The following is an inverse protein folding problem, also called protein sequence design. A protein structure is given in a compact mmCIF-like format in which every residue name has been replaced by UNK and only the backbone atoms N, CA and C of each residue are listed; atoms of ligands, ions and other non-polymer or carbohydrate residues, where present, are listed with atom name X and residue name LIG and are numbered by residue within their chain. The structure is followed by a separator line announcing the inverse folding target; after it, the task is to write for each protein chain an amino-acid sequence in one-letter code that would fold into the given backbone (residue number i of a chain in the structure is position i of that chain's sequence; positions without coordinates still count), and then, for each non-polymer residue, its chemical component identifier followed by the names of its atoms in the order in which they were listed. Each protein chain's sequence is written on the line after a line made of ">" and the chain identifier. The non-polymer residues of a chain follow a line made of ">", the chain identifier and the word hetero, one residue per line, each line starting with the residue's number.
data_IF_181438720229
#
_entry.id   IF_181438720229
#
_cell.length_a   1.000
_cell.length_b   1.000
_cell.length_c   1.000
_cell.angle_alpha   90.00
_cell.angle_beta   90.00
_cell.angle_gamma   90.00
#
_symmetry.space_group_name_H-M   'P 1'
#
loop_
_entity.id
_entity.type
_entity.pdbx_description
1 polymer ?
#
# COMPACT_ATOMS: atom_id res chain seq x y z
N UNK A 1 -30.38 26.66 15.88
CA UNK A 1 -28.94 26.91 16.34
C UNK A 1 -27.99 25.76 16.20
N UNK A 2 -28.47 24.45 15.94
CA UNK A 2 -27.64 23.21 16.30
C UNK A 2 -26.49 23.04 14.79
N UNK A 3 -27.22 23.43 13.83
CA UNK A 3 -26.00 23.39 12.18
C UNK A 3 -24.45 23.66 12.43
N UNK A 4 -24.52 25.33 13.21
CA UNK A 4 -23.47 26.00 12.80
C UNK A 4 -22.11 24.81 14.06
N UNK A 5 -22.64 24.23 14.48
CA UNK A 5 -21.69 23.89 15.75
C UNK A 5 -21.02 22.91 14.96
N UNK A 6 -21.58 22.10 14.57
CA UNK A 6 -21.09 20.97 13.94
C UNK A 6 -19.72 21.34 12.47
N UNK A 7 -20.35 22.70 12.37
CA UNK A 7 -19.37 23.51 11.14
C UNK A 7 -18.34 24.03 11.56
N UNK A 8 -18.37 24.67 12.66
CA UNK A 8 -17.53 25.04 13.39
C UNK A 8 -15.73 24.18 14.21
N UNK A 9 -17.26 22.71 14.43
CA UNK A 9 -16.52 21.62 15.13
C UNK A 9 -15.85 21.04 14.09
N UNK A 10 -16.10 20.98 13.05
CA UNK A 10 -15.24 20.46 11.77
C UNK A 10 -14.22 21.08 10.74
N UNK A 11 -14.28 22.52 10.86
CA UNK A 11 -13.65 23.40 10.55
C UNK A 11 -12.19 23.00 11.86
N UNK A 12 -12.30 22.89 12.77
CA UNK A 12 -11.60 23.26 13.77
C UNK A 12 -11.11 21.96 13.94
N UNK A 13 -11.30 20.64 13.41
CA UNK A 13 -10.87 19.33 13.50
C UNK A 13 -9.54 19.20 12.03
N UNK A 14 -9.81 20.34 11.17
CA UNK A 14 -9.06 20.18 9.75
C UNK A 14 -7.88 21.21 10.33
N UNK A 15 -8.53 22.18 10.75
CA UNK A 15 -7.38 22.93 11.30
C UNK A 15 -6.32 22.23 11.94
N UNK A 16 -6.79 21.40 13.39
CA UNK A 16 -5.76 21.00 14.00
C UNK A 16 -5.17 19.36 13.63
N UNK A 17 -5.69 18.77 12.36
CA UNK A 17 -5.08 17.99 11.57
C UNK A 17 -3.65 18.45 10.78
N UNK A 18 -4.17 19.23 9.64
CA UNK A 18 -3.50 20.03 9.25
C UNK A 18 -2.54 21.20 10.26
N UNK A 19 -2.45 21.73 11.11
CA UNK A 19 -1.49 22.01 12.59
C UNK A 19 -1.02 20.83 12.86
N UNK A 20 -1.11 19.64 13.07
CA UNK A 20 -0.61 18.62 13.44
C UNK A 20 0.38 17.93 12.19
N UNK A 21 -0.22 17.88 11.10
CA UNK A 21 0.78 17.85 9.77
C UNK A 21 1.48 18.85 10.34
N UNK A 22 1.58 20.16 9.82
CA UNK A 22 2.61 21.32 9.38
C UNK A 22 3.62 20.75 10.87
N UNK A 23 3.24 21.20 12.05
CA UNK A 23 4.13 20.90 13.31
C UNK A 23 5.17 19.17 13.36
N UNK A 24 4.58 18.53 13.00
CA UNK A 24 5.40 16.91 12.68
C UNK A 24 5.98 17.33 10.94
N UNK A 25 6.52 18.41 10.18
CA UNK A 25 7.03 19.03 9.49
C UNK A 25 7.71 19.93 9.88
N UNK A 26 8.15 20.52 11.42
CA UNK A 26 8.38 21.39 11.75
C UNK A 26 9.88 21.07 12.64
N UNK A 27 9.01 20.28 13.50
CA UNK A 27 9.73 19.40 14.46
C UNK A 27 10.65 18.35 14.50
N UNK A 28 10.80 17.91 13.22
CA UNK A 28 11.30 16.41 13.10
C UNK A 28 12.32 16.74 11.42
N UNK A 29 12.64 18.27 10.86
CA UNK A 29 13.10 18.25 9.38
C UNK A 29 14.18 17.01 8.77
N UNK A 30 14.91 16.78 10.12
CA UNK A 30 15.93 15.57 9.10
C UNK A 30 15.18 13.92 9.17
N UNK A 31 14.34 13.78 10.36
CA UNK A 31 13.68 12.45 9.95
C UNK A 31 12.28 12.66 8.81
N UNK A 32 11.78 13.91 8.84
CA UNK A 32 10.82 13.87 7.97
C UNK A 32 11.41 14.34 6.53
N UNK A 33 12.39 14.92 5.89
CA UNK A 33 13.11 14.89 4.88
C UNK A 33 13.71 13.50 4.55
N UNK A 34 13.85 12.59 5.34
CA UNK A 34 14.76 11.04 4.63
C UNK A 34 13.44 10.39 4.37
N UNK A 35 12.12 10.48 5.16
CA UNK A 35 11.10 9.53 4.68
C UNK A 35 10.77 10.10 3.37
N UNK A 36 10.80 11.15 3.37
CA UNK A 36 9.97 11.72 1.96
C UNK A 36 10.92 11.14 0.55
N UNK A 37 12.70 11.20 0.91
CA UNK A 37 13.42 10.52 0.11
C UNK A 37 13.30 9.22 -0.06
N UNK A 38 13.03 8.57 0.86
CA UNK A 38 12.50 6.78 0.45
C UNK A 38 11.79 6.53 -0.07
N UNK A 39 10.07 7.81 0.18
CA UNK A 39 9.34 7.32 -0.60
C UNK A 39 9.29 8.07 -2.03
N UNK A 40 9.74 9.02 -2.41
CA UNK A 40 10.48 9.26 -4.04
C UNK A 40 10.76 8.26 -4.51
N UNK A 41 12.20 8.07 -3.86
CA UNK A 41 12.82 6.61 -4.64
C UNK A 41 12.32 5.05 -4.78
N UNK A 42 11.40 5.25 -3.74
CA UNK A 42 10.47 4.10 -3.88
C UNK A 42 9.66 4.02 -5.13
N UNK A 43 9.13 5.29 -5.30
CA UNK A 43 7.87 5.62 -6.21
C UNK A 43 8.98 5.61 -7.41
N UNK A 44 9.96 5.66 -7.71
CA UNK A 44 10.91 5.69 -8.90
C UNK A 44 11.47 4.19 -9.36
N UNK A 45 11.62 3.89 -8.16
CA UNK A 45 11.85 2.19 -8.20
C UNK A 45 10.84 1.68 -8.76
N UNK A 46 9.53 1.40 -7.99
CA UNK A 46 8.19 1.36 -8.54
C UNK A 46 8.10 1.52 -9.95
N UNK A 47 7.80 2.44 -10.59
CA UNK A 47 7.51 2.87 -11.43
C UNK A 47 8.30 2.16 -13.04
N UNK A 48 10.18 2.32 -12.44
CA UNK A 48 10.82 2.11 -13.58
C UNK A 48 10.72 0.14 -13.29
N UNK A 49 10.62 -0.77 -12.38
CA UNK A 49 10.13 -1.62 -12.00
C UNK A 49 8.59 -2.15 -13.12
N UNK A 50 7.58 -1.62 -12.88
CA UNK A 50 6.66 -1.86 -13.84
C UNK A 50 6.86 -1.92 -15.40
N UNK A 51 7.78 -0.51 -15.71
CA UNK A 51 7.91 -0.64 -17.08
C UNK A 51 8.99 -1.54 -17.77
N UNK A 52 9.70 -1.83 -17.13
CA UNK A 52 10.89 -2.91 -17.09
C UNK A 52 9.84 -4.51 -17.26
N UNK A 53 8.97 -4.61 -15.98
CA UNK A 53 8.38 -6.06 -16.22
C UNK A 53 7.41 -5.72 -17.65
N UNK A 54 6.73 -5.43 -17.58
CA UNK A 54 6.39 -4.48 -18.78
C UNK A 54 6.49 -5.53 -20.24
N UNK A 55 7.95 -4.66 -20.44
CA UNK A 55 8.75 -5.51 -21.59
C UNK A 55 9.26 -6.23 -21.31
N UNK A 56 10.02 -7.43 -20.20
CA UNK A 56 10.21 -8.77 -19.97
C UNK A 56 9.22 -9.70 -20.20
N UNK A 57 8.33 -9.42 -19.42
CA UNK A 57 7.09 -10.25 -19.35
C UNK A 57 6.58 -11.00 -20.68
N UNK A 58 6.64 -10.31 -21.87
CA UNK A 58 6.61 -10.74 -23.27
C UNK A 58 7.56 -11.76 -24.11
N UNK A 59 8.77 -11.51 -23.16
CA UNK A 59 9.89 -11.84 -24.16
C UNK A 59 10.09 -13.09 -22.96
N UNK A 60 10.18 -13.19 -21.86
CA UNK A 60 10.52 -14.31 -20.57
C UNK A 60 9.50 -14.72 -19.90
N UNK A 61 9.55 -16.12 -19.08
CA UNK A 61 8.45 -16.62 -18.54
C UNK A 61 8.18 -15.95 -17.18
N UNK A 62 7.38 -15.37 -16.95
CA UNK A 62 6.88 -14.79 -15.53
C UNK A 62 7.50 -15.27 -14.53
N UNK A 63 7.37 -16.79 -14.21
CA UNK A 63 8.45 -17.46 -12.86
C UNK A 63 9.47 -16.62 -12.60
N UNK A 64 10.07 -16.89 -13.94
CA UNK A 64 12.22 -16.88 -13.96
C UNK A 64 12.31 -15.32 -13.61
N UNK A 65 11.15 -14.25 -14.06
CA UNK A 65 11.09 -12.83 -14.15
C UNK A 65 10.99 -12.61 -12.12
N UNK A 66 10.27 -13.59 -11.46
CA UNK A 66 9.71 -13.58 -9.96
C UNK A 66 10.86 -14.11 -9.35
N UNK A 67 11.89 -15.11 -10.16
CA UNK A 67 12.94 -15.88 -9.26
C UNK A 67 14.09 -14.62 -8.70
N UNK A 68 14.70 -13.43 -10.18
CA UNK A 68 15.12 -12.75 -10.09
C UNK A 68 15.01 -11.55 -9.16
N UNK A 69 13.49 -11.26 -8.91
CA UNK A 69 12.77 -10.05 -8.49
C UNK A 69 13.01 -10.47 -7.11
N UNK A 70 12.61 -11.69 -6.46
CA UNK A 70 12.77 -12.17 -4.87
C UNK A 70 14.39 -12.73 -4.59
N UNK A 71 14.80 -13.57 -5.39
CA UNK A 71 16.43 -14.58 -5.17
C UNK A 71 17.45 -13.17 -5.56
N UNK A 72 17.37 -12.41 -6.08
CA UNK A 72 18.79 -11.40 -5.81
C UNK A 72 18.92 -10.42 -4.44
N UNK A 73 17.51 -9.99 -4.50
CA UNK A 73 17.83 -9.03 -3.00
C UNK A 73 17.73 -9.94 -2.10
N UNK A 74 17.19 -11.09 -1.85
CA UNK A 74 17.60 -12.56 -0.92
C UNK A 74 19.07 -12.23 -0.80
N UNK A 75 20.12 -12.43 -1.90
CA UNK A 75 21.16 -12.82 -2.22
C UNK A 75 21.98 -11.91 -1.85
N UNK A 76 21.49 -10.86 -2.14
CA UNK A 76 22.29 -8.82 -1.81
C UNK A 76 21.86 -9.18 -0.06
N UNK A 77 20.49 -9.15 0.32
CA UNK A 77 20.85 -9.02 1.74
C UNK A 77 20.97 -10.23 2.43
N UNK A 78 21.25 -11.09 2.35
CA UNK A 78 21.70 -12.77 3.28
C UNK A 78 22.72 -12.05 4.19
N UNK A 79 23.76 -11.11 3.54
CA UNK A 79 25.18 -11.38 4.61
C UNK A 79 25.28 -10.53 5.63
N UNK A 80 23.87 -9.41 5.51
CA UNK A 80 23.49 -8.59 6.62
C UNK A 80 22.32 -9.07 6.92
N UNK A 81 21.57 -10.16 7.52
CA UNK A 81 20.50 -10.29 8.19
C UNK A 81 21.36 -11.34 9.24
N UNK A 82 20.97 -10.90 10.69
CA UNK A 82 20.37 -11.84 11.94
C UNK A 82 19.53 -12.26 12.06
N UNK A 83 19.68 -14.01 11.46
CA UNK A 83 19.03 -15.30 11.39
C UNK A 83 18.38 -15.42 13.07
N UNK A 84 19.28 -15.37 14.23
CA UNK A 84 18.68 -15.63 15.18
C UNK A 84 17.16 -15.38 15.57
N UNK A 85 16.88 -14.06 15.93
CA UNK A 85 15.29 -13.86 15.50
C UNK A 85 14.07 -15.18 15.18
N UNK A 86 14.80 -15.70 14.06
CA UNK A 86 14.16 -16.41 13.29
C UNK A 86 13.81 -17.91 13.67
N UNK A 87 14.65 -18.69 14.75
CA UNK A 87 14.51 -19.76 15.57
C UNK A 87 13.86 -19.59 16.35
N UNK A 88 13.48 -18.48 17.51
CA UNK A 88 12.46 -17.89 18.37
C UNK A 88 11.50 -17.99 18.22
N UNK A 89 10.57 -17.89 17.03
CA UNK A 89 9.56 -17.86 16.66
C UNK A 89 8.50 -18.89 16.66
N UNK A 90 7.31 -18.46 17.80
CA UNK A 90 6.65 -19.28 18.04
C UNK A 90 5.32 -20.23 16.60
N UNK A 91 4.97 -21.32 16.69
CA UNK A 91 4.56 -21.62 15.00
C UNK A 91 3.49 -20.91 14.43
N UNK A 92 2.96 -20.04 15.08
CA UNK A 92 1.82 -19.25 14.57
C UNK A 92 2.43 -18.22 13.49
N UNK A 93 3.55 -17.30 14.11
CA UNK A 93 4.09 -16.63 13.38
C UNK A 93 4.88 -17.53 12.31
N UNK A 94 5.13 -18.28 12.15
CA UNK A 94 5.98 -18.77 11.07
C UNK A 94 4.57 -18.98 9.80
N UNK A 95 3.37 -19.51 10.61
CA UNK A 95 2.29 -19.61 9.55
C UNK A 95 2.18 -18.31 9.01
N UNK A 96 2.02 -17.31 9.60
CA UNK A 96 1.67 -16.16 9.30
C UNK A 96 2.90 -15.27 8.37
N UNK A 97 4.36 -15.67 8.40
CA UNK A 97 4.96 -15.80 7.47
C UNK A 97 4.87 -16.18 5.96
N UNK A 98 4.87 -17.87 6.34
CA UNK A 98 4.74 -18.03 4.86
C UNK A 98 3.25 -17.65 4.37
N UNK A 99 2.04 -17.27 4.75
CA UNK A 99 1.02 -16.71 4.31
C UNK A 99 0.92 -15.49 3.63
N UNK A 100 2.08 -14.83 4.35
CA UNK A 100 2.33 -13.69 3.73
C UNK A 100 3.11 -13.60 2.47
N UNK A 101 4.27 -14.58 3.02
CA UNK A 101 5.10 -14.57 1.45
C UNK A 101 4.34 -15.41 0.41
N UNK A 102 3.55 -16.41 0.32
CA UNK A 102 3.24 -16.97 -0.09
C UNK A 102 2.04 -16.19 -1.14
N UNK A 103 1.29 -14.88 -0.04
CA UNK A 103 0.28 -14.18 -0.95
C UNK A 103 0.53 -13.04 -1.62
N UNK A 104 2.44 -12.52 -1.12
CA UNK A 104 3.15 -11.55 -1.86
C UNK A 104 3.29 -12.05 -3.45
N UNK A 105 3.80 -13.84 -3.30
CA UNK A 105 4.14 -13.83 -3.84
C UNK A 105 3.31 -14.31 -5.30
N UNK A 106 1.81 -14.78 -4.83
CA UNK A 106 0.80 -15.03 -5.99
C UNK A 106 0.72 -13.76 -6.53
N UNK A 107 0.16 -12.71 -5.97
CA UNK A 107 0.30 -11.11 -6.03
C UNK A 107 0.97 -10.58 -7.26
N UNK A 108 2.46 -10.99 -6.62
CA UNK A 108 3.50 -10.17 -7.99
C UNK A 108 3.34 -11.31 -8.99
N UNK A 109 3.11 -12.78 -8.95
CA UNK A 109 3.01 -13.22 -9.74
C UNK A 109 1.69 -13.21 -11.25
N UNK A 110 0.35 -13.07 -10.31
CA UNK A 110 -0.83 -11.93 -10.99
C UNK A 110 -0.82 -10.91 -12.11
N UNK A 111 0.18 -9.63 -10.68
CA UNK A 111 0.35 -8.67 -11.46
C UNK A 111 0.70 -8.80 -12.86
N UNK A 112 2.12 -9.90 -12.76
CA UNK A 112 3.00 -10.00 -13.93
C UNK A 112 2.25 -10.41 -15.13
N UNK A 113 1.65 -11.66 -14.71
CA UNK A 113 0.69 -12.01 -16.09
C UNK A 113 -0.28 -11.34 -16.56
N UNK A 114 -0.89 -9.95 -15.88
CA UNK A 114 -1.71 -9.10 -15.79
C UNK A 114 -0.90 -8.12 -17.27
N UNK A 115 0.07 -7.76 -16.77
CA UNK A 115 1.40 -6.93 -17.46
C UNK A 115 1.37 -7.39 -18.97
N UNK A 116 1.55 -8.83 -18.80
CA UNK A 116 1.74 -9.14 -20.26
C UNK A 116 0.18 -9.06 -21.18
N UNK A 117 -0.93 -9.49 -20.59
CA UNK A 117 -1.59 -9.02 -21.65
C UNK A 117 -2.37 -7.96 -21.66
N UNK A 118 -2.58 -6.76 -20.76
CA UNK A 118 -3.02 -5.68 -20.52
C UNK A 118 -1.70 -4.39 -20.81
N UNK A 119 -2.01 -3.25 -20.66
CA UNK A 119 -1.58 -1.74 -20.78
C UNK A 119 -1.41 -1.61 -19.07
N UNK A 120 -0.05 -1.43 -18.93
CA UNK A 120 0.13 -0.83 -17.66
C UNK A 120 -0.69 0.25 -17.17
N UNK A 121 -1.23 1.15 -17.44
CA UNK A 121 -2.34 2.55 -17.17
C UNK A 121 -3.57 1.07 -16.21
N UNK A 122 -4.04 0.42 -17.24
CA UNK A 122 -5.13 -0.54 -16.63
C UNK A 122 -4.72 -1.53 -14.90
N UNK A 123 -3.44 -1.64 -14.66
CA UNK A 123 -2.99 -2.40 -13.99
C UNK A 123 -2.99 -1.54 -12.94
N UNK A 124 -2.55 -0.58 -13.10
CA UNK A 124 -2.10 0.94 -12.16
C UNK A 124 -3.43 1.16 -11.53
N UNK A 125 -4.67 1.35 -12.49
CA UNK A 125 -6.19 1.76 -11.80
C UNK A 125 -6.47 0.15 -10.48
N UNK A 126 -6.65 -0.86 -11.13
CA UNK A 126 -6.52 -1.87 -9.88
C UNK A 126 -5.79 -1.84 -9.05
N UNK A 127 -4.04 -0.95 -9.39
CA UNK A 127 -3.31 -0.69 -8.00
C UNK A 127 -3.72 -0.29 -6.52
N UNK A 128 -4.45 0.71 -6.95
CA UNK A 128 -5.16 2.17 -6.99
C UNK A 128 -6.70 1.68 -5.41
N UNK A 129 -6.88 0.36 -6.08
CA UNK A 129 -8.22 -0.02 -5.33
C UNK A 129 -7.80 -0.48 -4.13
N UNK A 130 -6.38 -1.30 -3.90
CA UNK A 130 -5.46 -2.33 -2.86
C UNK A 130 -5.76 -1.15 -1.16
N UNK A 131 -5.24 -0.11 -1.47
CA UNK A 131 -5.75 0.85 -0.43
C UNK A 131 -7.18 0.75 0.24
N UNK A 132 -8.40 0.66 -0.53
CA UNK A 132 -9.74 0.88 0.05
C UNK A 132 -10.16 -0.58 0.05
N UNK A 133 -9.67 -1.74 -0.08
CA UNK A 133 -10.04 -3.15 -0.29
C UNK A 133 -9.46 -3.53 1.55
N UNK A 134 -8.34 -2.88 1.89
CA UNK A 134 -7.80 -2.71 3.21
C UNK A 134 -8.46 -1.82 4.19
N UNK A 135 -8.87 -0.27 3.48
CA UNK A 135 -9.92 0.04 4.59
C UNK A 135 -10.95 -0.58 5.20
N UNK A 136 -11.75 -1.17 3.61
CA UNK A 136 -12.74 -2.07 4.00
C UNK A 136 -12.58 -3.30 5.28
N UNK A 137 -11.43 -3.77 4.95
CA UNK A 137 -11.32 -4.95 5.72
C UNK A 137 -10.87 -4.52 7.34
N UNK A 138 -10.67 -3.44 7.54
CA UNK A 138 -10.36 -2.77 8.55
C UNK A 138 -11.62 -2.33 9.51
N UNK A 139 -12.53 -1.79 8.67
CA UNK A 139 -13.96 -1.53 8.78
C UNK A 139 -14.22 -2.26 9.23
N UNK A 140 -14.75 -3.75 8.77
CA UNK A 140 -15.44 -4.93 9.09
C UNK A 140 -14.60 -5.44 10.38
N UNK A 141 -13.36 -5.92 10.68
CA UNK A 141 -12.68 -6.37 11.70
C UNK A 141 -13.18 -5.43 13.09
N UNK A 142 -12.58 -4.18 12.55
CA UNK A 142 -13.48 -3.05 13.90
C UNK A 142 -14.66 -3.36 14.16
N UNK A 143 -15.59 -3.72 13.62
CA UNK A 143 -16.89 -3.90 13.76
C UNK A 143 -17.02 -5.02 14.70
N UNK A 144 -16.32 -5.88 14.11
CA UNK A 144 -16.23 -7.69 14.71
C UNK A 144 -15.54 -7.79 15.66
N UNK A 145 -14.95 -6.04 16.31
CA UNK A 145 -14.70 -5.93 17.78
C UNK A 145 -13.02 -7.03 17.98
N UNK A 146 -12.29 -7.68 16.99
CA UNK A 146 -11.57 -8.39 16.97
C UNK A 146 -9.84 -8.19 17.75
N UNK A 147 -9.85 -9.03 19.22
CA UNK A 147 -9.15 -8.99 20.03
C UNK A 147 -7.21 -8.43 19.91
N UNK A 148 -7.29 -9.18 18.05
CA UNK A 148 -5.83 -9.45 18.15
C UNK A 148 -5.38 -7.93 16.79
N UNK A 149 -6.26 -7.23 16.70
CA UNK A 149 -6.05 -6.39 15.94
C UNK A 149 -6.68 -4.48 16.54
N UNK A 150 -5.65 -3.65 16.61
CA UNK A 150 -6.43 -2.30 17.36
C UNK A 150 -7.24 -2.00 16.20
N UNK A 151 -8.41 -2.04 16.80
CA UNK A 151 -9.75 -1.06 15.85
C UNK A 151 -9.25 0.01 15.59
N UNK A 152 -9.61 0.34 13.84
CA UNK A 152 -9.13 1.78 12.88
C UNK A 152 -10.45 2.83 13.89
N UNK A 153 -9.96 4.10 14.28
CA UNK A 153 -10.59 5.23 14.39
C UNK A 153 -11.85 5.72 12.98
N UNK A 154 -12.22 5.26 12.21
CA UNK A 154 -13.18 5.40 11.35
C UNK A 154 -13.40 7.13 11.89
N UNK A 155 -13.06 8.29 11.13
CA UNK A 155 -13.71 9.75 10.88
C UNK A 155 -14.33 10.08 9.76
N UNK A 156 -15.40 10.46 10.24
CA UNK A 156 -16.67 11.03 8.70
C UNK A 156 -15.64 11.61 7.45
N UNK A 157 -14.43 12.08 7.99
CA UNK A 157 -13.25 12.86 7.07
C UNK A 157 -12.94 11.53 6.50
N UNK A 158 -12.63 10.24 7.10
CA UNK A 158 -11.75 8.97 6.17
C UNK A 158 -12.77 8.54 5.29
N UNK A 159 -14.20 8.67 5.91
CA UNK A 159 -14.72 7.50 4.91
C UNK A 159 -15.30 8.45 3.39
N UNK A 160 -15.00 10.04 3.89
CA UNK A 160 -15.48 10.81 2.48
C UNK A 160 -14.04 10.91 1.69
N UNK A 161 -13.21 10.76 2.29
CA UNK A 161 -11.57 10.78 1.54
C UNK A 161 -12.03 8.78 0.63
N UNK A 162 -12.43 8.16 1.36
CA UNK A 162 -12.33 6.71 0.87
C UNK A 162 -13.10 6.81 -0.59
N UNK A 163 -14.67 7.52 0.10
CA UNK A 163 -15.02 7.65 -1.13
C UNK A 163 -15.03 8.80 -2.67
N UNK A 164 -14.36 9.59 -2.24
CA UNK A 164 -13.39 10.42 -3.19
C UNK A 164 -12.23 9.72 -4.04
N UNK A 165 -11.81 8.76 -3.40
CA UNK A 165 -10.73 7.64 -3.91
C UNK A 165 -11.15 6.92 -5.00
N UNK A 166 -12.11 6.16 -4.44
CA UNK A 166 -13.10 5.45 -4.51
C UNK A 166 -13.67 5.87 -6.54
N UNK A 167 -14.26 7.07 -6.04
CA UNK A 167 -14.61 7.52 -7.52
C UNK A 167 -13.49 8.29 -8.11
N UNK A 168 -12.75 8.69 -7.49
CA UNK A 168 -11.48 8.58 -9.31
C UNK A 168 -11.16 7.15 -9.59
N UNK A 169 -10.71 6.43 -8.62
CA UNK A 169 -10.45 4.96 -9.40
C UNK A 169 -11.54 4.61 -10.64
N UNK A 170 -12.67 4.82 -10.37
CA UNK A 170 -14.09 4.43 -10.89
C UNK A 170 -14.18 4.99 -12.64
N UNK A 171 -13.66 6.72 -12.49
CA UNK A 171 -13.83 7.34 -12.75
C UNK A 171 -12.52 7.39 -14.09
N UNK A 172 -11.47 6.70 -13.88
CA UNK A 172 -10.05 6.44 -14.25
C UNK A 172 -10.53 4.70 -15.50
N UNK A 173 -10.43 4.11 -14.57
CA UNK A 173 -11.05 2.65 -15.00
C UNK A 173 -12.21 2.90 -15.81
N UNK A 174 -13.25 3.69 -16.03
CA UNK A 174 -14.62 3.56 -16.88
C UNK A 174 -14.15 4.58 -18.17
N UNK A 175 -13.02 5.19 -18.27
CA UNK A 175 -12.65 5.89 -19.24
C UNK A 175 -12.20 4.48 -20.54
N UNK A 176 -13.52 4.75 -21.62
CA UNK A 176 -13.12 3.55 -22.41
C UNK A 176 -12.33 4.90 -23.52
N UNK A 177 -11.12 3.92 -24.06
CA UNK A 177 -10.34 4.64 -25.07
C UNK A 177 -11.51 4.45 -26.34
N UNK A 178 -11.44 5.62 -26.78
CA UNK A 178 -11.89 6.09 -27.89
C UNK A 178 -10.52 5.71 -28.86
#
# INVERSE_FOLDING_TARGET
>A
MKAGFWIYAGNLRISTFLQSAINSFIDSEKIYIKGVLFTLSSALAWATYAGLQKKLVTKHPVQTLNLFLFGIPVLFFFPFVNLSPLFELHWTWWLLLIFLGANTFIAYTCIANTLKYTEANKVSIIIILNPLITFLTMGILTYLDVSWISGERFTLLSIVGALIVLSGAMLVAGKKKK
#
